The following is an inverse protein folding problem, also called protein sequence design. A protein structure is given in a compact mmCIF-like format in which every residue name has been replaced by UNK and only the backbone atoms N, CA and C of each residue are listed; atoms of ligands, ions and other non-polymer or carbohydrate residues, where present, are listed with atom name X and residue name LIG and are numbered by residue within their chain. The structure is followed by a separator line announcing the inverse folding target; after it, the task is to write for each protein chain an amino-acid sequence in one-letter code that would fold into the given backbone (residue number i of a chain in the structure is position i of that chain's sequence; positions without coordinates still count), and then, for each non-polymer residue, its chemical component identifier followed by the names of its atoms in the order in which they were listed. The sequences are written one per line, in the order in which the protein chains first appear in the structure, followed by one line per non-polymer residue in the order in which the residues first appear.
data_IF_279646723151
#
_entry.id   IF_279646723151
#
_cell.length_a   1.000
_cell.length_b   1.000
_cell.length_c   1.000
_cell.angle_alpha   90.00
_cell.angle_beta   90.00
_cell.angle_gamma   90.00
#
_symmetry.space_group_name_H-M   'P 1'
#
loop_
_entity.id
_entity.type
_entity.pdbx_description
1 polymer ?
#
# COMPACT_ATOMS: atom_id res chain seq x y z
N UNK A 1 -5.91 8.85 -4.07
CA UNK A 1 -6.39 7.54 -4.76
C UNK A 1 -6.06 7.54 -5.98
N UNK A 2 -6.24 7.99 -6.72
CA UNK A 2 -5.98 8.22 -8.28
C UNK A 2 -4.72 7.73 -8.65
N UNK A 3 -4.01 8.46 -8.30
CA UNK A 3 -2.51 8.62 -7.97
C UNK A 3 -1.92 6.78 -7.72
N UNK A 4 -2.83 6.00 -7.05
CA UNK A 4 -2.13 4.58 -6.54
C UNK A 4 -2.32 4.01 -7.58
N UNK A 5 -3.80 4.24 -8.45
CA UNK A 5 -4.44 3.41 -9.74
C UNK A 5 -3.42 3.75 -10.57
N UNK A 6 -3.14 5.26 -11.23
CA UNK A 6 -2.46 5.37 -12.28
C UNK A 6 -1.27 4.50 -12.16
N UNK A 7 -0.34 4.70 -11.02
CA UNK A 7 0.66 4.01 -10.77
C UNK A 7 0.47 2.22 -10.78
N UNK A 8 -0.31 1.50 -10.64
CA UNK A 8 -0.41 0.66 -10.75
C UNK A 8 -0.75 -0.09 -12.27
N UNK A 9 -1.11 0.75 -13.32
CA UNK A 9 -1.94 0.58 -14.22
C UNK A 9 -0.03 0.88 -14.77
N UNK A 10 0.68 1.89 -14.87
CA UNK A 10 1.55 1.70 -15.82
C UNK A 10 2.50 0.54 -15.21
N UNK A 11 2.47 -0.28 -14.01
CA UNK A 11 2.84 -1.51 -13.75
C UNK A 11 2.81 -2.87 -14.89
N UNK A 12 1.49 -2.71 -15.13
CA UNK A 12 1.05 -3.45 -15.99
C UNK A 12 1.43 -3.50 -17.17
N UNK A 13 1.25 -1.79 -17.61
CA UNK A 13 1.75 -1.78 -19.01
C UNK A 13 3.34 -2.27 -19.13
N UNK A 14 4.01 -1.76 -18.18
CA UNK A 14 5.37 -2.26 -18.13
C UNK A 14 5.77 -3.39 -18.13
N UNK A 15 4.96 -4.78 -18.09
CA UNK A 15 4.86 -6.35 -17.45
C UNK A 15 4.49 -6.50 -19.12
N UNK A 16 4.80 -7.23 -20.08
CA UNK A 16 5.00 -7.61 -21.01
C UNK A 16 3.63 -8.96 -20.84
N UNK A 17 4.23 -9.83 -19.81
CA UNK A 17 3.73 -11.11 -19.93
C UNK A 17 2.22 -11.21 -19.02
N UNK A 18 1.48 -10.26 -18.43
CA UNK A 18 0.31 -10.23 -18.76
C UNK A 18 -0.84 -9.46 -19.81
N UNK A 19 -1.55 -10.63 -19.70
CA UNK A 19 -2.64 -10.51 -21.12
C UNK A 19 -3.25 -9.20 -21.05
N UNK A 20 -3.14 -8.59 -22.07
CA UNK A 20 -3.88 -6.92 -21.69
C UNK A 20 -5.12 -6.76 -23.14
N UNK A 21 -5.70 -6.23 -23.00
CA UNK A 21 -6.92 -6.12 -23.68
C UNK A 21 -7.87 -7.98 -24.70
N UNK A 22 -7.99 -8.61 -23.46
CA UNK A 22 -9.06 -9.65 -23.53
C UNK A 22 -10.02 -9.23 -22.94
N UNK A 23 -11.55 -8.88 -23.16
CA UNK A 23 -12.34 -8.87 -22.22
C UNK A 23 -12.97 -9.69 -21.80
N UNK A 24 -12.78 -10.99 -21.93
CA UNK A 24 -13.01 -12.25 -21.08
C UNK A 24 -11.95 -12.36 -19.49
N UNK A 25 -10.90 -11.47 -19.60
CA UNK A 25 -9.79 -11.74 -18.37
C UNK A 25 -9.12 -10.22 -18.35
N UNK A 26 -10.48 -9.30 -17.65
CA UNK A 26 -10.38 -8.28 -17.36
C UNK A 26 -8.79 -7.70 -16.56
N UNK A 27 -8.34 -6.66 -16.42
CA UNK A 27 -7.37 -6.72 -14.85
C UNK A 27 -8.35 -5.74 -14.29
N UNK A 28 -8.49 -6.25 -12.83
CA UNK A 28 -8.65 -5.16 -11.71
C UNK A 28 -8.43 -4.65 -10.93
N UNK A 29 -8.20 -3.24 -10.61
CA UNK A 29 -7.13 -2.33 -9.91
C UNK A 29 -8.38 -1.78 -9.31
N UNK A 30 -8.58 -1.83 -7.77
CA UNK A 30 -9.94 -1.37 -7.14
C UNK A 30 -9.55 -0.91 -5.42
N UNK A 31 -10.13 -0.02 -4.86
CA UNK A 31 -9.74 0.05 -3.44
C UNK A 31 -10.75 -1.36 -3.03
N UNK A 32 -10.56 -2.29 -2.52
CA UNK A 32 -10.92 -3.04 -2.02
C UNK A 32 -11.17 -2.86 -0.08
N UNK A 33 -10.61 -2.41 0.88
CA UNK A 33 -10.95 -2.22 2.07
C UNK A 33 -9.98 -0.91 2.52
N UNK A 34 -10.44 -0.26 3.94
CA UNK A 34 -10.16 0.82 4.51
C UNK A 34 -9.66 0.36 6.05
N UNK A 35 -8.62 0.06 6.06
CA UNK A 35 -8.07 -0.73 7.51
C UNK A 35 -7.30 0.67 7.98
N UNK A 36 -7.34 0.34 9.65
CA UNK A 36 -7.27 1.35 11.07
C UNK A 36 -6.07 2.26 10.35
N UNK A 37 -4.91 1.61 9.83
CA UNK A 37 -3.92 2.65 9.47
C UNK A 37 -3.24 2.06 7.76
N UNK A 38 -3.91 1.85 7.07
CA UNK A 38 -3.88 1.56 5.66
C UNK A 38 -5.25 1.44 4.63
N UNK A 39 -5.06 1.38 3.36
CA UNK A 39 -5.62 1.47 2.08
C UNK A 39 -5.54 -0.08 1.51
N UNK A 40 -6.16 -0.90 1.72
CA UNK A 40 -5.94 -1.92 0.95
C UNK A 40 -6.74 -2.34 -0.59
N UNK A 41 -5.79 -2.38 -1.67
CA UNK A 41 -6.03 -2.03 -3.02
C UNK A 41 -5.85 -3.54 -3.51
N UNK A 42 -6.90 -3.61 -4.33
CA UNK A 42 -6.88 -5.30 -5.35
C UNK A 42 -6.05 -5.30 -6.74
N UNK A 43 -4.98 -5.54 -6.80
CA UNK A 43 -4.31 -5.85 -8.07
C UNK A 43 -4.45 -7.28 -8.47
N UNK A 44 -5.32 -7.48 -9.53
CA UNK A 44 -5.32 -8.80 -10.20
C UNK A 44 -5.53 -8.41 -12.11
N UNK A 45 -4.67 -9.23 -12.58
CA UNK A 45 -3.90 -9.66 -13.41
C UNK A 45 -3.68 -11.16 -14.01
N UNK A 46 -4.39 -11.70 -15.17
CA UNK A 46 -4.16 -12.61 -15.99
C UNK A 46 -2.45 -12.70 -16.56
N UNK A 47 -2.12 -13.79 -16.78
CA UNK A 47 -0.86 -14.46 -17.41
C UNK A 47 -0.82 -15.63 -17.74
N UNK A 48 0.05 -16.09 -18.34
CA UNK A 48 -0.07 -17.73 -18.29
C UNK A 48 0.69 -18.59 -17.37
N UNK A 49 0.02 -19.92 -17.80
CA UNK A 49 0.39 -20.39 -16.12
C UNK A 49 1.97 -20.61 -16.17
N UNK A 50 2.63 -20.65 -17.33
CA UNK A 50 3.85 -21.05 -17.41
C UNK A 50 4.82 -19.46 -16.80
N UNK A 51 4.15 -18.31 -17.05
CA UNK A 51 5.08 -17.34 -16.72
C UNK A 51 4.37 -16.58 -14.85
N UNK A 52 3.38 -17.10 -14.46
CA UNK A 52 2.51 -16.91 -13.23
C UNK A 52 3.68 -16.63 -12.14
N UNK A 53 4.51 -17.52 -11.83
CA UNK A 53 5.37 -17.11 -10.49
C UNK A 53 6.15 -16.09 -10.86
N UNK A 54 6.84 -16.40 -11.86
CA UNK A 54 7.98 -14.81 -12.17
C UNK A 54 7.61 -13.59 -12.35
N UNK A 55 6.34 -13.31 -12.89
CA UNK A 55 5.06 -12.20 -13.30
C UNK A 55 4.57 -11.86 -11.98
N UNK A 56 4.23 -12.97 -11.24
CA UNK A 56 3.92 -12.15 -9.94
C UNK A 56 4.78 -11.55 -8.82
N UNK A 57 6.11 -12.30 -8.85
CA UNK A 57 7.76 -11.52 -8.07
C UNK A 57 7.59 -10.64 -8.91
N UNK A 58 7.93 -10.45 -9.99
CA UNK A 58 8.48 -8.96 -10.60
C UNK A 58 7.30 -7.69 -10.63
N UNK A 59 6.12 -8.24 -10.59
CA UNK A 59 4.86 -7.60 -10.35
C UNK A 59 5.05 -6.44 -9.18
N UNK A 60 5.10 -7.55 -7.57
CA UNK A 60 5.09 -7.26 -6.65
C UNK A 60 6.89 -6.02 -6.21
N UNK A 61 8.05 -6.81 -6.78
CA UNK A 61 8.51 -5.77 -6.79
C UNK A 61 8.93 -4.25 -7.73
N UNK A 62 8.11 -4.38 -8.63
CA UNK A 62 8.01 -3.30 -9.91
C UNK A 62 7.35 -2.23 -8.91
N UNK A 63 5.87 -2.69 -8.14
CA UNK A 63 4.65 -2.06 -7.51
C UNK A 63 5.75 -1.48 -6.36
N UNK A 64 6.38 -1.83 -5.44
CA UNK A 64 7.60 -1.24 -4.46
C UNK A 64 8.62 -0.15 -5.22
N UNK A 65 9.05 -0.39 -6.25
CA UNK A 65 10.18 0.71 -6.81
C UNK A 65 8.87 1.62 -7.51
N UNK A 66 8.11 1.64 -8.29
CA UNK A 66 7.13 2.49 -8.55
C UNK A 66 6.33 3.66 -7.89
N UNK A 67 5.90 2.91 -6.22
CA UNK A 67 5.69 3.70 -5.40
C UNK A 67 6.40 4.83 -4.47
N UNK A 68 7.59 3.76 -4.34
CA UNK A 68 8.88 5.11 -4.28
C UNK A 68 8.95 5.71 -4.91
N UNK A 69 9.48 5.88 -6.31
CA UNK A 69 9.45 7.07 -7.38
C UNK A 69 8.32 8.05 -7.35
N UNK A 70 7.46 7.36 -7.09
CA UNK A 70 6.14 8.60 -6.85
C UNK A 70 5.94 9.02 -5.94
N UNK A 71 6.75 8.52 -4.63
CA UNK A 71 6.37 9.08 -3.25
C UNK A 71 4.75 8.88 -1.88
N UNK A 72 4.60 7.45 -2.99
CA UNK A 72 3.88 6.87 -2.48
C UNK A 72 4.49 5.86 -1.11
N UNK A 73 3.99 6.00 0.18
CA UNK A 73 4.07 5.17 1.63
C UNK A 73 3.57 4.28 1.61
N UNK A 74 4.15 3.05 1.96
CA UNK A 74 3.30 2.23 2.69
C UNK A 74 3.29 2.47 4.08
N UNK A 75 2.35 2.75 4.80
CA UNK A 75 2.15 3.04 6.14
C UNK A 75 2.75 1.69 7.15
N UNK A 76 3.69 1.73 8.19
CA UNK A 76 3.24 0.34 9.42
C UNK A 76 2.04 1.35 9.94
N UNK A 77 1.85 0.44 11.10
CA UNK A 77 0.94 -0.07 11.55
C UNK A 77 1.34 1.60 13.21
N UNK A 78 0.22 2.10 12.75
CA UNK A 78 0.14 3.54 13.44
C UNK A 78 -0.26 3.54 14.69
N UNK A 79 0.06 3.50 16.26
CA UNK A 79 -0.63 3.37 17.43
C UNK A 79 -0.42 5.19 18.05
N UNK A 80 -1.10 5.62 17.98
CA UNK A 80 -1.79 6.82 18.68
C UNK A 80 -1.88 6.41 20.81
N UNK A 81 -0.77 7.12 21.23
CA UNK A 81 -0.55 7.15 22.44
C UNK A 81 -1.76 8.71 22.89
N UNK A 82 -2.38 8.17 24.03
CA UNK A 82 -2.94 9.32 24.87
C UNK A 82 -1.86 9.26 26.27
N UNK A 83 -1.19 10.31 26.20
CA UNK A 83 -0.64 10.21 27.93
C UNK A 83 -1.48 11.03 28.92
N UNK A 84 -2.46 10.96 29.33
CA UNK A 84 -2.94 11.39 30.53
C UNK A 84 -2.20 11.19 32.06
N UNK A 85 -1.13 12.97 31.71
CA UNK A 85 -0.29 13.02 32.83
C UNK A 85 -1.41 13.43 34.18
N UNK A 86 -1.15 12.16 35.44
CA UNK A 86 -1.52 12.52 36.59
C UNK A 86 -0.51 12.96 37.45
N UNK A 87 -0.16 13.88 37.09
CA UNK A 87 0.98 14.50 37.85
C UNK A 87 0.47 15.70 38.80
N UNK A 88 0.06 15.09 40.11
CA UNK A 88 -0.51 15.54 41.13
C UNK A 88 1.40 16.22 41.81
N UNK A 89 1.65 17.17 41.16
CA UNK A 89 2.80 17.67 42.33
C UNK A 89 2.14 18.61 42.93
N UNK A 90 2.29 17.82 44.18
CA UNK A 90 1.89 18.57 45.50
C UNK A 90 4.07 19.86 45.52
N UNK A 91 4.32 21.06 45.34
CA UNK A 91 5.14 21.25 45.79
C UNK A 91 5.20 21.62 47.33
N UNK A 92 5.58 20.76 47.84
CA UNK A 92 5.76 20.89 49.29
C UNK A 92 6.52 22.36 49.10
N UNK A 93 6.42 23.36 49.93
CA UNK A 93 6.76 24.44 50.81
C UNK A 93 7.58 23.89 51.35
N UNK A 94 9.43 24.12 51.19
CA UNK A 94 10.32 24.23 51.91
C UNK A 94 10.66 25.07 51.91
N UNK A 95 10.31 26.10 53.74
CA UNK A 95 10.58 26.57 54.30
C UNK A 95 12.10 27.15 54.44
N UNK A 96 12.75 28.35 53.75
CA UNK A 96 13.41 29.11 55.09
C UNK A 96 13.54 30.80 54.26
#
# INVERSE_FOLDING_TARGET
MDKVISVLHQVIENEPRIIKNNPNMPVTISLTKQNASSLDYVFRAWVRKEDYLDTMLDCNINVKKFFDKNGIEIPYNKLDLYVKNNLNIQKNEEQK
#
